data_IF_658097938646
#
_entry.id   IF_658097938646
#
_cell.length_a   1.000
_cell.length_b   1.000
_cell.length_c   1.000
_cell.angle_alpha   90.00
_cell.angle_beta   90.00
_cell.angle_gamma   90.00
#
_symmetry.space_group_name_H-M   'P 1'
#
loop_
_entity.id
_entity.type
_entity.pdbx_description
1 polymer ?
#
# COMPACT_ATOMS: atom_id res chain seq x y z
N UNK A 1 7.37 -18.99 -1.24
CA UNK A 1 7.43 -18.97 -2.58
C UNK A 1 8.66 -18.09 -3.23
N UNK A 2 9.52 -18.22 -3.72
CA UNK A 2 10.95 -16.86 -3.59
C UNK A 2 10.30 -16.20 -5.18
N UNK A 3 9.84 -14.81 -4.87
CA UNK A 3 9.64 -13.75 -5.96
C UNK A 3 10.85 -13.93 -6.63
N UNK A 4 11.23 -14.55 -7.89
CA UNK A 4 12.04 -14.07 -8.51
C UNK A 4 12.22 -12.68 -8.74
N UNK A 5 13.26 -12.01 -8.26
CA UNK A 5 13.34 -10.57 -8.44
C UNK A 5 13.59 -10.58 -10.35
N UNK A 6 12.82 -10.18 -10.91
CA UNK A 6 13.06 -10.12 -12.45
C UNK A 6 14.37 -8.71 -12.49
N UNK A 7 14.88 -9.52 -12.97
CA UNK A 7 15.91 -8.11 -13.44
C UNK A 7 15.79 -6.92 -14.55
N UNK A 8 15.44 -5.77 -14.69
CA UNK A 8 14.84 -4.92 -15.44
C UNK A 8 16.11 -4.47 -16.44
N UNK A 9 16.14 -4.13 -17.72
CA UNK A 9 17.43 -3.90 -18.67
C UNK A 9 16.60 -2.66 -18.94
N UNK A 10 17.64 -1.90 -19.61
CA UNK A 10 17.50 -0.28 -19.91
C UNK A 10 16.31 -0.32 -21.16
N UNK A 11 15.60 0.44 -21.38
CA UNK A 11 14.72 0.30 -22.89
C UNK A 11 13.81 -0.50 -22.52
N UNK A 12 13.46 -1.99 -21.41
CA UNK A 12 12.55 -2.36 -21.30
C UNK A 12 10.85 -1.54 -20.63
N UNK A 13 10.05 -2.00 -21.50
CA UNK A 13 8.68 -1.28 -21.60
C UNK A 13 8.16 -2.11 -20.24
N UNK A 14 7.56 -1.35 -18.96
CA UNK A 14 6.65 -1.65 -17.90
C UNK A 14 5.35 -0.84 -18.22
N UNK A 15 4.21 -1.63 -17.68
CA UNK A 15 2.64 -1.12 -17.22
C UNK A 15 3.02 -0.79 -15.82
N UNK A 16 2.72 0.98 -15.49
CA UNK A 16 2.36 1.11 -13.99
C UNK A 16 1.67 2.45 -14.20
N UNK A 17 0.19 3.03 -13.22
CA UNK A 17 -0.03 4.27 -12.92
C UNK A 17 0.95 5.28 -13.01
N UNK A 18 0.75 6.12 -13.96
CA UNK A 18 1.30 7.43 -14.65
C UNK A 18 0.75 8.19 -13.34
N UNK A 19 1.41 9.22 -12.49
CA UNK A 19 0.78 10.68 -11.58
C UNK A 19 0.18 11.43 -12.55
N UNK A 20 0.82 11.72 -13.82
CA UNK A 20 0.59 12.97 -14.88
C UNK A 20 -0.27 12.36 -15.43
N UNK A 21 -1.13 11.01 -15.79
CA UNK A 21 -1.88 10.90 -16.58
C UNK A 21 -3.23 10.03 -15.94
N UNK A 22 -3.06 10.14 -14.53
CA UNK A 22 -3.76 9.02 -13.61
C UNK A 22 -4.67 7.79 -14.25
N UNK A 23 -3.67 7.28 -15.05
CA UNK A 23 -4.40 6.16 -15.53
C UNK A 23 -3.19 4.87 -15.89
N UNK A 24 -3.30 3.54 -16.18
CA UNK A 24 -1.86 3.01 -16.36
C UNK A 24 -1.59 2.92 -17.34
N UNK A 25 -0.49 3.27 -17.90
CA UNK A 25 0.42 3.62 -18.67
C UNK A 25 1.40 2.86 -18.83
N UNK A 26 1.90 2.29 -20.35
CA UNK A 26 3.33 1.81 -20.27
C UNK A 26 4.39 2.72 -20.68
N UNK A 27 5.48 2.93 -19.67
CA UNK A 27 6.72 3.77 -19.64
C UNK A 27 7.52 2.72 -19.91
N UNK A 28 8.49 3.75 -20.57
CA UNK A 28 10.09 2.90 -20.89
C UNK A 28 11.19 3.24 -19.55
N UNK A 29 11.82 1.92 -19.55
CA UNK A 29 13.28 2.70 -18.54
C UNK A 29 14.42 3.08 -18.96
N UNK A 30 14.66 4.42 -18.27
CA UNK A 30 15.38 4.92 -18.84
C UNK A 30 16.61 5.05 -18.07
N UNK A 31 16.79 4.26 -16.59
CA UNK A 31 17.97 4.37 -16.21
C UNK A 31 18.00 3.05 -15.17
N UNK A 32 18.39 2.11 -15.04
CA UNK A 32 18.79 1.01 -14.20
C UNK A 32 20.39 1.27 -13.24
N UNK A 33 19.25 0.61 -11.74
CA UNK A 33 20.89 0.66 -11.54
C UNK A 33 21.66 -0.81 -11.94
N UNK A 34 23.15 -0.66 -11.49
CA UNK A 34 24.09 -2.04 -11.97
C UNK A 34 23.23 -3.49 -11.06
N UNK A 35 22.21 -2.99 -10.21
CA UNK A 35 21.74 -4.49 -9.80
C UNK A 35 20.12 -4.64 -10.71
N UNK A 36 20.28 -3.96 -11.53
CA UNK A 36 18.74 -4.04 -12.47
C UNK A 36 17.59 -3.58 -11.65
N UNK A 37 17.28 -2.89 -10.98
CA UNK A 37 16.76 -2.21 -10.39
C UNK A 37 16.37 -0.79 -11.34
N UNK A 38 15.09 -0.56 -11.85
CA UNK A 38 14.79 1.15 -12.23
C UNK A 38 15.06 2.01 -11.61
N UNK A 39 15.44 2.71 -11.87
CA UNK A 39 15.88 4.46 -11.35
C UNK A 39 14.75 5.08 -11.46
N UNK A 40 14.90 4.92 -12.99
CA UNK A 40 13.55 6.13 -13.86
C UNK A 40 13.12 5.73 -14.84
N UNK A 41 11.67 6.12 -15.12
CA UNK A 41 11.18 5.89 -16.06
C UNK A 41 10.29 6.79 -16.66
N UNK A 42 10.47 6.76 -18.60
CA UNK A 42 9.60 7.85 -19.03
C UNK A 42 7.83 6.87 -19.12
N UNK A 43 6.88 8.13 -19.33
CA UNK A 43 5.59 7.80 -19.74
C UNK A 43 5.93 7.69 -21.60
N UNK A 44 5.39 6.62 -22.21
CA UNK A 44 5.28 6.66 -23.50
C UNK A 44 4.23 7.85 -23.86
N UNK A 45 2.76 8.06 -23.12
CA UNK A 45 2.09 9.00 -23.47
C UNK A 45 2.11 10.28 -23.46
N UNK A 46 3.11 10.14 -22.20
CA UNK A 46 3.13 12.09 -21.51
C UNK A 46 4.48 12.53 -21.51
N UNK A 47 5.45 12.13 -21.90
CA UNK A 47 6.97 11.71 -22.00
C UNK A 47 7.54 12.16 -20.87
N UNK A 48 6.70 12.22 -20.04
CA UNK A 48 7.32 12.47 -18.41
C UNK A 48 8.22 11.71 -17.58
N UNK A 49 9.64 11.99 -17.64
CA UNK A 49 10.69 11.30 -16.72
C UNK A 49 10.33 11.06 -15.03
N UNK A 50 9.60 9.94 -14.82
CA UNK A 50 9.56 10.11 -13.36
C UNK A 50 10.68 9.12 -12.78
N UNK A 51 11.32 9.70 -11.50
CA UNK A 51 11.87 8.33 -9.94
C UNK A 51 10.88 7.45 -10.40
N UNK A 52 11.43 5.89 -10.52
CA UNK A 52 10.97 5.04 -10.09
C UNK A 52 10.97 4.43 -8.91
N UNK A 53 10.06 4.77 -8.05
CA UNK A 53 9.69 4.61 -6.56
C UNK A 53 9.03 3.47 -6.91
N UNK A 54 9.78 2.20 -7.14
CA UNK A 54 8.74 0.93 -6.71
C UNK A 54 8.45 0.73 -5.14
N UNK A 55 7.65 1.41 -4.78
CA UNK A 55 7.70 2.18 -3.72
C UNK A 55 6.39 3.47 -2.96
N UNK A 56 5.78 3.48 -3.97
CA UNK A 56 4.58 3.85 -3.70
C UNK A 56 2.95 2.48 -3.83
N UNK A 57 3.81 1.27 -3.61
CA UNK A 57 2.52 0.85 -3.02
C UNK A 57 2.68 1.35 -1.64
N UNK A 58 1.25 1.85 -1.45
CA UNK A 58 1.18 2.59 -0.03
C UNK A 58 1.57 1.65 1.36
N UNK A 59 2.59 1.80 1.56
CA UNK A 59 3.36 1.20 2.70
C UNK A 59 3.17 1.04 3.77
N UNK A 60 1.51 -0.27 4.01
CA UNK A 60 2.10 -0.64 5.04
C UNK A 60 2.11 -2.29 5.00
N UNK A 61 3.76 -2.36 4.70
CA UNK A 61 4.07 -3.78 5.09
C UNK A 61 3.70 -4.11 6.16
N UNK A 62 2.72 -5.06 6.45
CA UNK A 62 2.52 -5.50 7.65
C UNK A 62 0.92 -6.75 7.52
N UNK A 63 1.37 -8.13 7.20
CA UNK A 63 0.15 -9.12 7.50
C UNK A 63 -0.55 -9.38 6.24
N UNK A 64 -0.44 -10.59 5.64
CA UNK A 64 -1.47 -10.92 4.84
C UNK A 64 -3.05 -10.20 4.16
N UNK A 65 -2.64 -9.42 3.34
CA UNK A 65 -3.84 -9.82 2.08
C UNK A 65 -4.98 -9.72 2.67
N UNK A 66 -5.51 -8.68 3.76
CA UNK A 66 -6.45 -7.96 3.74
C UNK A 66 -6.39 -6.40 3.97
N UNK A 67 -7.57 -6.02 2.72
CA UNK A 67 -7.14 -4.91 2.53
C UNK A 67 -7.58 -4.22 3.98
N UNK A 68 -7.16 -2.98 4.47
CA UNK A 68 -7.42 -2.17 5.22
C UNK A 68 -8.52 -1.12 4.82
N UNK A 69 -9.69 -1.98 5.18
CA UNK A 69 -10.79 -0.70 4.92
C UNK A 69 -10.48 0.65 5.61
N UNK A 70 -11.15 1.52 5.39
CA UNK A 70 -11.46 2.71 6.22
C UNK A 70 -12.14 2.33 7.44
N UNK A 71 -11.89 2.99 8.77
CA UNK A 71 -12.90 3.20 9.88
C UNK A 71 -14.08 3.02 9.92
N UNK A 72 -14.85 2.64 10.29
CA UNK A 72 -16.54 2.34 10.08
C UNK A 72 -16.62 2.16 11.72
N UNK A 73 -17.49 2.81 11.99
CA UNK A 73 -18.24 2.77 13.55
C UNK A 73 -19.45 1.79 13.04
N UNK A 74 -19.78 1.73 11.96
CA UNK A 74 -21.01 0.57 12.21
C UNK A 74 -21.24 -0.40 11.68
N UNK A 75 -19.51 -1.00 11.30
CA UNK A 75 -19.31 -1.92 10.96
C UNK A 75 -18.68 -2.80 12.36
N UNK A 76 -18.78 -3.91 11.92
CA UNK A 76 -18.41 -4.97 13.24
C UNK A 76 -16.91 -5.46 12.67
N UNK A 77 -15.81 -5.54 13.34
CA UNK A 77 -14.21 -5.75 13.60
C UNK A 77 -14.20 -7.01 14.40
N UNK A 78 -13.31 -7.92 13.55
CA UNK A 78 -12.98 -8.93 13.86
C UNK A 78 -11.25 -9.06 14.60
N UNK A 79 -11.03 -9.39 15.57
CA UNK A 79 -9.14 -10.09 16.16
C UNK A 79 -8.38 -10.17 14.72
N UNK A 80 -7.45 -9.36 14.49
CA UNK A 80 -6.71 -9.44 13.29
C UNK A 80 -6.58 -8.81 12.08
N UNK A 81 -7.69 -8.30 12.13
CA UNK A 81 -8.42 -7.20 10.75
C UNK A 81 -7.57 -6.52 10.61
N UNK A 82 -6.83 -5.91 9.77
CA UNK A 82 -6.49 -4.33 9.88
C UNK A 82 -7.89 -3.45 9.22
N UNK A 83 -7.45 -2.44 9.64
CA UNK A 83 -8.21 -0.87 9.57
C UNK A 83 -7.63 0.26 9.15
N UNK A 84 -8.26 1.27 8.04
CA UNK A 84 -7.39 2.30 8.21
C UNK A 84 -8.07 3.88 9.29
N UNK A 85 -7.30 4.19 10.22
CA UNK A 85 -8.28 5.33 10.92
C UNK A 85 -7.31 6.20 10.38
N UNK A 86 -8.36 7.87 10.06
CA UNK A 86 -7.72 9.00 9.51
C UNK A 86 -6.36 9.66 10.10
N UNK A 87 -6.98 9.82 11.91
CA UNK A 87 -5.73 10.29 12.64
C UNK A 87 -4.38 9.79 13.27
N UNK A 88 -5.27 8.12 12.88
CA UNK A 88 -3.99 6.82 13.44
C UNK A 88 -3.06 6.33 12.62
N UNK A 89 -3.36 6.02 11.34
CA UNK A 89 -3.09 5.54 9.82
C UNK A 89 -3.89 3.91 10.13
N UNK A 90 -2.86 3.19 9.78
CA UNK A 90 -2.99 1.73 9.84
C UNK A 90 -3.14 1.06 11.11
N UNK A 91 -3.73 0.39 11.38
CA UNK A 91 -3.57 -0.26 12.76
C UNK A 91 -4.38 -1.68 12.32
N UNK A 92 -4.37 -3.15 13.26
CA UNK A 92 -4.53 -4.30 13.78
C UNK A 92 -5.54 -4.39 14.54
N UNK A 93 -6.86 -4.78 14.68
CA UNK A 93 -7.11 -5.51 15.78
C UNK A 93 -6.61 -6.63 16.46
N UNK A 94 -6.61 -5.89 17.42
CA UNK A 94 -5.59 -7.24 18.29
C UNK A 94 -6.20 -8.00 19.55
N UNK A 95 -7.48 -7.40 19.78
CA UNK A 95 -8.81 -7.91 20.75
C UNK A 95 -10.17 -7.23 20.02
N UNK A 96 -11.19 -8.27 20.75
CA UNK A 96 -12.64 -7.44 20.87
C UNK A 96 -12.63 -7.64 22.00
N UNK A 97 -12.89 -6.85 23.44
CA UNK A 97 -13.25 -6.92 24.59
C UNK A 97 -14.91 -6.90 25.00
N UNK A 98 -15.46 -6.02 24.17
CA UNK A 98 -16.98 -5.83 24.59
C UNK A 98 -18.00 -5.53 22.83
N UNK A 99 -18.91 -6.53 22.82
CA UNK A 99 -19.26 -6.42 21.24
C UNK A 99 -19.59 -5.13 20.49
N UNK A 100 -19.13 -3.96 21.55
CA UNK A 100 -18.81 -1.96 21.15
C UNK A 100 -17.39 -1.98 21.27
N UNK A 101 -16.45 -2.57 21.78
CA UNK A 101 -14.90 -2.42 21.88
C UNK A 101 -14.17 -2.93 21.55
N UNK A 102 -13.23 -2.14 20.97
CA UNK A 102 -12.13 -3.23 20.27
C UNK A 102 -10.31 -2.67 20.61
N UNK A 103 -9.56 -3.17 20.72
CA UNK A 103 -8.32 -2.94 20.59
C UNK A 103 -7.64 -2.88 19.81
N UNK A 104 -6.82 -1.98 19.30
CA UNK A 104 -6.37 -1.75 18.06
C UNK A 104 -4.88 -1.51 17.84
N UNK A 105 -3.87 -2.20 17.52
CA UNK A 105 -2.43 -1.82 17.74
C UNK A 105 -2.03 -1.10 16.13
N UNK A 106 -2.10 0.12 16.96
CA UNK A 106 -1.45 1.24 15.47
C UNK A 106 0.29 1.47 15.53
N UNK A 107 0.74 1.38 14.73
CA UNK A 107 2.50 1.98 14.21
C UNK A 107 2.63 2.05 16.00
N UNK A 108 2.39 3.25 16.25
CA UNK A 108 2.82 3.81 17.67
C UNK A 108 2.90 3.40 18.90
N UNK A 109 1.18 3.02 19.27
CA UNK A 109 0.81 2.41 20.15
C UNK A 109 -0.37 1.47 20.24
N UNK A 110 -1.02 0.67 21.61
CA UNK A 110 -2.23 0.22 21.29
C UNK A 110 -3.11 1.70 21.83
N UNK A 111 -4.75 1.38 20.88
CA UNK A 111 -5.68 1.78 21.60
C UNK A 111 -7.21 1.64 21.27
N UNK A 112 -7.51 2.03 21.99
CA UNK A 112 -9.33 1.32 22.14
C UNK A 112 -9.86 2.24 21.46
N UNK A 113 -11.06 1.66 20.76
CA UNK A 113 -11.75 2.11 19.66
C UNK A 113 -13.23 1.54 20.13
N UNK A 114 -14.46 2.35 19.82
CA UNK A 114 -15.83 1.85 19.55
C UNK A 114 -15.79 1.57 18.05
N UNK A 115 -16.91 0.17 18.09
CA UNK A 115 -17.26 0.18 16.92
C UNK A 115 -19.14 -0.58 16.77
N UNK A 116 -19.56 -0.82 15.79
CA UNK A 116 -20.96 -1.16 16.01
C UNK A 116 -21.94 -0.34 16.71
N UNK A 117 -21.90 0.63 16.78
CA UNK A 117 -22.73 1.97 17.10
C UNK A 117 -23.87 2.17 15.96
N UNK A 118 -24.94 1.23 16.39
CA UNK A 118 -26.36 1.89 16.09
C UNK A 118 -26.93 3.05 16.70
#
# INVERSE_FOLDING_TARGET
MAVKKEVYAVDGTIEMMCSSCDSDQAHTIVTVTKQGQITKAACAACETVSTFTRGVKTSVGGGTGKAASPYDRTRKYKKGQAMTHDKFGRGEVTAVIEPHKIDVLFGDQMRRMIHDQT
#
